data_IF_039328506096
#
_entry.id   IF_039328506096
#
_cell.length_a   1.000
_cell.length_b   1.000
_cell.length_c   1.000
_cell.angle_alpha   90.00
_cell.angle_beta   90.00
_cell.angle_gamma   90.00
#
_symmetry.space_group_name_H-M   'P 1'
#
loop_
_entity.id
_entity.type
_entity.pdbx_description
1 polymer ?
#
# COMPACT_ATOMS: atom_id res chain seq x y z
N UNK A 1 37.71 -20.02 71.65
CA UNK A 1 37.99 -20.22 70.11
C UNK A 1 37.41 -21.34 69.22
N UNK A 2 36.60 -21.27 68.58
CA UNK A 2 36.54 -20.06 67.16
C UNK A 2 35.57 -19.73 66.90
N UNK A 3 35.32 -18.51 65.96
CA UNK A 3 34.31 -17.74 65.09
C UNK A 3 34.01 -18.28 63.78
N UNK A 4 33.65 -19.03 63.44
CA UNK A 4 33.28 -19.11 61.97
C UNK A 4 32.46 -18.01 61.41
N UNK A 5 33.01 -17.84 59.92
CA UNK A 5 32.45 -16.80 59.51
C UNK A 5 31.84 -17.07 58.17
N UNK A 6 30.52 -16.97 58.19
CA UNK A 6 29.73 -17.47 56.69
C UNK A 6 30.37 -16.63 55.72
N UNK A 7 30.49 -17.56 54.60
CA UNK A 7 30.60 -17.07 53.52
C UNK A 7 29.10 -17.72 52.26
N UNK A 8 28.70 -16.85 52.05
CA UNK A 8 27.81 -16.83 51.14
C UNK A 8 28.68 -16.54 49.81
N UNK A 9 28.60 -17.66 49.08
CA UNK A 9 28.76 -17.88 47.80
C UNK A 9 27.49 -17.09 46.47
N UNK A 10 28.20 -16.12 45.91
CA UNK A 10 27.56 -15.33 45.35
C UNK A 10 27.94 -15.42 44.02
N UNK A 11 26.67 -16.25 42.94
CA UNK A 11 26.78 -17.00 41.60
C UNK A 11 26.75 -15.62 40.78
N UNK A 12 27.54 -15.57 40.32
CA UNK A 12 27.69 -14.59 39.15
C UNK A 12 26.44 -14.40 38.40
N UNK A 13 26.05 -12.63 38.81
CA UNK A 13 24.85 -12.21 37.77
C UNK A 13 25.35 -12.38 36.28
N UNK A 14 24.27 -12.51 35.28
CA UNK A 14 24.43 -12.45 33.86
C UNK A 14 24.18 -11.01 33.84
N UNK A 15 24.94 -10.20 32.51
CA UNK A 15 25.45 -9.38 32.44
C UNK A 15 23.62 -8.73 31.47
N UNK A 16 22.97 -7.77 32.52
CA UNK A 16 21.70 -7.51 31.58
C UNK A 16 21.87 -7.01 30.49
N UNK A 17 21.42 -8.09 29.34
CA UNK A 17 21.29 -7.40 28.30
C UNK A 17 20.79 -6.12 27.97
N UNK A 18 20.80 -5.41 27.07
CA UNK A 18 20.39 -3.58 27.21
C UNK A 18 19.30 -3.57 26.70
N UNK A 19 18.03 -3.47 27.48
CA UNK A 19 16.26 -3.78 26.71
C UNK A 19 16.37 -2.14 25.50
N UNK A 20 16.59 -2.56 24.22
CA UNK A 20 16.14 -1.36 23.78
C UNK A 20 14.87 -0.17 24.21
N UNK A 21 14.91 1.05 24.35
CA UNK A 21 13.55 1.80 24.49
C UNK A 21 12.58 1.47 23.95
N UNK A 22 12.60 0.80 22.91
CA UNK A 22 10.70 0.20 22.76
C UNK A 22 10.63 -0.77 22.90
N UNK A 23 10.99 -2.26 23.13
CA UNK A 23 10.99 -3.13 24.17
C UNK A 23 10.51 -2.98 25.78
N UNK A 24 11.43 -1.82 26.07
CA UNK A 24 11.26 -1.02 27.52
C UNK A 24 9.63 -0.51 27.49
N UNK A 25 8.97 0.12 26.24
CA UNK A 25 7.80 0.64 26.29
C UNK A 25 6.56 -0.36 25.90
N UNK A 26 6.88 -1.41 25.34
CA UNK A 26 6.08 -2.77 25.01
C UNK A 26 5.91 -3.45 26.38
N UNK A 27 7.08 -3.75 27.02
CA UNK A 27 6.93 -4.26 28.49
C UNK A 27 5.81 -3.49 29.55
N UNK A 28 6.02 -1.87 29.53
CA UNK A 28 4.80 -1.42 30.06
C UNK A 28 3.48 -0.99 29.59
N UNK A 29 3.39 -1.27 27.84
CA UNK A 29 1.96 -1.50 27.79
C UNK A 29 1.64 -2.88 28.21
N UNK A 30 2.25 -3.80 27.85
CA UNK A 30 1.87 -5.47 28.27
C UNK A 30 1.23 -5.07 29.69
N UNK A 31 1.63 -4.87 30.22
CA UNK A 31 1.85 -5.13 31.76
C UNK A 31 0.75 -4.19 32.47
N UNK A 32 0.40 -3.21 31.50
CA UNK A 32 -0.29 -1.72 32.76
C UNK A 32 -1.61 -1.58 31.38
N UNK A 33 -1.80 -2.38 30.57
CA UNK A 33 -2.63 -1.81 29.14
C UNK A 33 -3.28 -2.96 28.13
N UNK A 34 -2.78 -4.47 28.69
CA UNK A 34 -3.24 -5.26 27.86
C UNK A 34 -4.24 -5.25 26.26
N UNK A 35 -5.06 -4.53 26.63
CA UNK A 35 -5.66 -4.22 25.75
C UNK A 35 -5.03 -3.50 24.34
N UNK A 36 -4.44 -2.66 25.14
CA UNK A 36 -3.61 -1.34 24.01
C UNK A 36 -2.55 -2.17 23.45
N UNK A 37 -2.00 -3.31 24.47
CA UNK A 37 -0.95 -3.77 24.13
C UNK A 37 -0.91 -4.47 22.46
N UNK A 38 -2.14 -5.47 22.92
CA UNK A 38 -2.52 -6.06 21.79
C UNK A 38 -2.93 -5.35 20.59
N UNK A 39 -3.49 -4.56 20.23
CA UNK A 39 -4.12 -3.93 19.63
C UNK A 39 -2.43 -3.12 18.40
N UNK A 40 -1.84 -2.69 19.60
CA UNK A 40 -0.24 -2.41 19.01
C UNK A 40 0.48 -3.76 18.47
N UNK A 41 0.69 -4.80 19.00
CA UNK A 41 1.20 -5.80 18.44
C UNK A 41 0.54 -6.27 17.19
N UNK A 42 -0.76 -6.04 17.42
CA UNK A 42 -1.25 -6.36 15.85
C UNK A 42 -0.38 -5.02 14.86
N UNK A 43 -0.88 -4.14 15.01
CA UNK A 43 -0.40 -3.07 14.15
C UNK A 43 1.45 -3.21 13.88
N UNK A 44 1.99 -3.16 14.80
CA UNK A 44 3.46 -3.71 14.44
C UNK A 44 3.59 -5.28 13.83
N UNK A 45 3.10 -5.91 13.85
CA UNK A 45 3.18 -7.16 13.14
C UNK A 45 2.63 -6.89 11.96
N UNK A 46 1.90 -6.35 11.52
CA UNK A 46 0.80 -6.27 9.89
C UNK A 46 2.36 -5.15 9.30
N UNK A 47 2.57 -3.83 9.53
CA UNK A 47 3.72 -3.11 9.30
C UNK A 47 4.72 -4.27 9.28
N UNK A 48 5.12 -5.03 9.91
CA UNK A 48 6.42 -6.04 9.46
C UNK A 48 6.37 -7.13 8.59
N UNK A 49 5.00 -7.54 8.28
CA UNK A 49 4.61 -7.77 6.88
C UNK A 49 4.51 -7.45 5.78
N UNK A 50 4.13 -6.04 5.70
CA UNK A 50 4.14 -5.48 5.09
C UNK A 50 5.19 -4.92 4.11
N UNK A 51 6.32 -4.77 4.90
CA UNK A 51 7.85 -4.63 5.34
C UNK A 51 8.56 -5.86 4.27
N UNK A 52 8.31 -6.85 5.08
CA UNK A 52 8.61 -8.11 4.32
C UNK A 52 8.74 -8.19 3.25
N UNK A 53 7.28 -8.12 2.91
CA UNK A 53 6.49 -8.62 1.63
C UNK A 53 7.67 -7.43 0.41
N UNK A 54 7.50 -6.04 0.84
CA UNK A 54 7.83 -5.09 0.29
C UNK A 54 9.60 -5.53 -0.20
N UNK A 55 10.21 -5.72 0.54
CA UNK A 55 11.44 -6.71 0.64
C UNK A 55 11.94 -7.97 -0.01
N UNK A 56 10.70 -8.58 -0.31
CA UNK A 56 10.07 -10.18 -0.92
C UNK A 56 10.16 -9.53 -2.81
N UNK A 57 9.52 -8.34 -2.75
CA UNK A 57 9.38 -7.74 -4.29
C UNK A 57 10.41 -7.31 -4.77
N UNK A 58 11.43 -6.79 -4.18
CA UNK A 58 12.08 -5.99 -4.21
C UNK A 58 13.79 -7.12 -4.71
N UNK A 59 13.23 -8.10 -3.80
CA UNK A 59 14.76 -9.04 -4.20
C UNK A 59 13.99 -10.17 -5.60
N UNK A 60 12.74 -9.92 -5.22
CA UNK A 60 12.15 -10.88 -6.58
C UNK A 60 12.36 -9.78 -8.05
N UNK A 61 12.28 -8.83 -8.16
CA UNK A 61 12.16 -7.53 -9.33
C UNK A 61 13.97 -7.54 -9.36
N UNK A 62 14.80 -7.75 -8.69
CA UNK A 62 16.14 -7.62 -8.83
C UNK A 62 16.33 -8.68 -9.08
N UNK A 63 16.09 -10.24 -8.68
CA UNK A 63 16.31 -11.91 -9.33
C UNK A 63 16.01 -11.83 -10.69
N UNK A 64 14.92 -10.89 -11.33
CA UNK A 64 14.62 -11.57 -12.52
C UNK A 64 15.34 -10.65 -13.40
N UNK A 65 15.84 -9.52 -13.09
CA UNK A 65 16.76 -8.60 -13.99
C UNK A 65 17.60 -9.20 -14.25
N UNK A 66 18.49 -9.92 -13.29
CA UNK A 66 19.93 -10.98 -13.14
C UNK A 66 19.86 -11.79 -13.52
N UNK A 67 18.47 -12.63 -14.45
CA UNK A 67 18.47 -13.93 -14.79
C UNK A 67 18.80 -14.68 -13.65
N UNK A 68 18.76 -14.64 -12.48
CA UNK A 68 19.35 -15.72 -10.97
C UNK A 68 17.94 -16.04 -10.58
N UNK A 69 16.90 -15.52 -10.83
CA UNK A 69 15.24 -16.41 -10.27
C UNK A 69 14.79 -16.54 -11.91
N UNK A 70 14.08 -17.76 -11.67
CA UNK A 70 12.84 -17.58 -12.65
C UNK A 70 11.79 -17.72 -12.42
N UNK A 71 10.34 -17.62 -12.51
CA UNK A 71 9.48 -17.74 -12.19
C UNK A 71 8.76 -18.87 -11.92
N UNK A 72 9.02 -20.41 -12.57
CA UNK A 72 9.28 -21.80 -11.99
C UNK A 72 10.05 -21.93 -11.07
N UNK A 73 11.14 -21.01 -10.96
CA UNK A 73 11.30 -21.48 -9.45
C UNK A 73 10.79 -20.89 -8.31
N UNK A 74 9.92 -19.78 -8.25
CA UNK A 74 9.21 -19.45 -7.15
C UNK A 74 8.84 -19.90 -6.03
N UNK A 75 9.12 -19.66 -4.63
CA UNK A 75 7.98 -19.90 -3.86
C UNK A 75 7.00 -19.67 -3.87
N UNK A 76 5.45 -20.24 -3.42
CA UNK A 76 4.23 -19.80 -3.62
C UNK A 76 4.31 -18.47 -2.88
N UNK A 77 4.92 -17.53 -1.40
CA UNK A 77 4.82 -16.58 -1.04
C UNK A 77 5.61 -15.33 -2.04
N UNK A 78 6.51 -15.86 -2.70
CA UNK A 78 7.29 -15.07 -3.57
C UNK A 78 6.53 -14.83 -4.61
N UNK A 79 5.58 -15.74 -5.57
CA UNK A 79 4.60 -15.78 -6.20
C UNK A 79 3.34 -15.08 -6.17
N UNK A 80 2.99 -15.22 -4.94
CA UNK A 80 1.51 -14.05 -4.15
C UNK A 80 2.19 -12.44 -3.93
N UNK A 81 3.58 -12.28 -3.87
CA UNK A 81 4.12 -11.15 -3.51
C UNK A 81 4.58 -10.45 -5.19
N UNK A 82 4.91 -11.70 -6.61
CA UNK A 82 4.97 -10.65 -7.42
C UNK A 82 3.54 -10.85 -8.04
N UNK A 83 2.66 -11.49 -8.09
CA UNK A 83 1.82 -11.72 -8.77
C UNK A 83 1.04 -10.93 -8.67
N UNK A 84 0.37 -9.46 -9.86
CA UNK A 84 -0.08 -8.10 -9.69
C UNK A 84 -1.39 -8.40 -9.13
N UNK A 85 -1.77 -7.82 -8.33
CA UNK A 85 -3.32 -7.44 -7.66
C UNK A 85 -4.57 -7.15 -8.51
N UNK A 86 -4.25 -6.84 -9.38
CA UNK A 86 -5.19 -5.81 -10.96
C UNK A 86 -6.06 -7.25 -11.07
N UNK A 87 -5.85 -8.47 -11.25
CA UNK A 87 -7.21 -9.40 -11.28
C UNK A 87 -8.05 -9.78 -10.52
N UNK A 88 -7.34 -10.19 -9.18
CA UNK A 88 -7.73 -9.95 -8.19
C UNK A 88 -9.40 -8.45 -7.83
N UNK A 89 -8.78 -7.51 -8.07
CA UNK A 89 -9.58 -6.39 -7.70
C UNK A 89 -10.68 -6.20 -8.77
N UNK A 90 -10.16 -6.60 -10.28
CA UNK A 90 -10.98 -6.24 -11.47
C UNK A 90 -12.27 -7.52 -11.78
N UNK A 91 -11.42 -8.52 -10.63
CA UNK A 91 -12.96 -9.42 -10.86
C UNK A 91 -14.14 -8.89 -10.19
N UNK A 92 -14.24 -8.00 -9.43
CA UNK A 92 -15.17 -7.80 -8.75
C UNK A 92 -16.19 -6.17 -9.42
N UNK A 93 -15.25 -5.57 -10.48
CA UNK A 93 -15.97 -4.48 -11.13
C UNK A 93 -16.91 -4.53 -11.98
N UNK A 94 -17.65 -3.90 -12.50
CA UNK A 94 -18.98 -4.44 -12.87
C UNK A 94 -18.37 -2.88 -14.02
N UNK A 95 -18.83 -3.48 -15.72
CA UNK A 95 -18.60 -2.93 -16.81
C UNK A 95 -20.04 -2.07 -17.30
N UNK A 96 -20.46 -1.03 -17.86
CA UNK A 96 -21.59 -0.53 -18.74
C UNK A 96 -21.43 -1.62 -20.13
N UNK A 97 -22.67 -2.06 -20.68
CA UNK A 97 -23.00 -2.62 -22.03
C UNK A 97 -21.99 -2.06 -23.08
N UNK A 98 -21.82 -0.84 -22.71
CA UNK A 98 -20.98 0.01 -24.22
C UNK A 98 -18.95 0.15 -23.87
N UNK A 99 -19.28 -0.51 -22.67
CA UNK A 99 -17.25 0.01 -22.38
C UNK A 99 -16.43 -1.11 -22.93
N UNK A 100 -15.40 -0.78 -23.61
CA UNK A 100 -14.49 -1.29 -24.07
C UNK A 100 -13.41 -1.66 -22.91
N UNK A 101 -12.70 -2.55 -23.01
CA UNK A 101 -11.57 -2.84 -22.31
C UNK A 101 -10.41 -2.25 -23.32
N UNK A 102 -9.20 -1.82 -22.97
CA UNK A 102 -8.56 -1.18 -21.71
C UNK A 102 -9.72 0.24 -21.71
N UNK A 103 -10.37 0.62 -20.91
CA UNK A 103 -11.19 1.87 -20.61
C UNK A 103 -10.50 2.95 -20.61
N UNK A 104 -10.74 4.01 -21.39
CA UNK A 104 -10.34 5.40 -21.10
C UNK A 104 -10.79 6.11 -19.95
N UNK A 105 -9.68 6.77 -19.08
CA UNK A 105 -9.78 7.91 -18.36
C UNK A 105 -11.22 8.25 -18.14
N UNK A 106 -11.55 8.85 -19.45
CA UNK A 106 -11.88 10.03 -19.91
C UNK A 106 -13.90 9.48 -19.42
N UNK A 107 -14.11 7.72 -19.61
CA UNK A 107 -15.12 6.69 -19.79
C UNK A 107 -15.04 6.17 -18.22
N UNK A 108 -14.20 6.61 -16.60
CA UNK A 108 -14.40 5.84 -15.78
C UNK A 108 -15.47 7.28 -15.00
N UNK A 109 -16.17 6.62 -14.53
CA UNK A 109 -17.53 7.16 -13.66
C UNK A 109 -18.53 6.06 -13.22
N UNK A 110 -19.25 6.52 -11.97
CA UNK A 110 -20.33 5.74 -11.62
C UNK A 110 -21.27 4.96 -12.11
N UNK A 111 -21.72 5.50 -13.98
CA UNK A 111 -22.53 4.86 -14.80
C UNK A 111 -21.76 4.08 -15.62
N UNK A 112 -20.96 4.11 -16.25
CA UNK A 112 -20.08 2.93 -16.53
C UNK A 112 -19.09 2.02 -16.23
N UNK A 113 -18.89 2.09 -14.88
CA UNK A 113 -18.01 1.56 -14.06
C UNK A 113 -18.42 1.55 -12.47
N UNK A 114 -19.53 0.09 -12.27
CA UNK A 114 -19.77 0.24 -11.03
C UNK A 114 -18.47 -0.61 -9.89
N UNK A 115 -18.29 -0.37 -9.15
CA UNK A 115 -17.53 -1.07 -8.13
C UNK A 115 -18.40 -1.33 -6.62
N UNK A 116 -17.94 -2.45 -6.23
CA UNK A 116 -18.46 -2.45 -4.83
C UNK A 116 -18.15 -1.26 -3.91
N UNK A 117 -18.74 -0.59 -2.56
CA UNK A 117 -18.99 -0.04 -1.87
C UNK A 117 -17.74 -0.49 -0.92
N UNK A 118 -17.04 0.36 0.01
CA UNK A 118 -15.31 -0.41 0.65
C UNK A 118 -16.07 -1.44 1.48
N UNK A 119 -17.28 -0.66 2.44
CA UNK A 119 -18.18 -1.46 3.57
C UNK A 119 -18.61 -3.33 2.94
N UNK A 120 -19.41 -3.33 1.79
CA UNK A 120 -19.57 -4.22 0.83
C UNK A 120 -18.24 -5.06 0.49
N UNK A 121 -16.92 -4.73 0.57
CA UNK A 121 -15.71 -5.43 0.19
C UNK A 121 -15.64 -7.22 0.96
N UNK A 122 -15.78 -8.09 0.04
CA UNK A 122 -15.23 -9.02 1.16
C UNK A 122 -13.79 -9.35 0.99
N UNK A 123 -13.33 -10.25 2.06
CA UNK A 123 -12.08 -9.86 2.86
C UNK A 123 -10.80 -10.05 1.97
N UNK A 124 -10.98 -11.00 0.93
CA UNK A 124 -10.36 -10.94 0.53
C UNK A 124 -10.21 -10.00 -1.19
N UNK A 125 -10.94 -9.19 -1.55
CA UNK A 125 -10.91 -7.64 -2.49
C UNK A 125 -10.24 -6.97 -1.58
N UNK A 126 -10.96 -6.88 -0.23
CA UNK A 126 -10.13 -5.75 1.17
C UNK A 126 -8.60 -5.97 1.03
N UNK A 127 -8.29 -7.34 1.11
CA UNK A 127 -6.86 -7.43 1.23
C UNK A 127 -6.12 -7.20 -0.04
N UNK A 128 -6.62 -7.61 -1.68
CA UNK A 128 -5.95 -6.99 -2.22
C UNK A 128 -5.64 -5.38 -3.02
N UNK A 129 -7.08 -4.80 -2.37
CA UNK A 129 -6.71 -3.13 -2.43
C UNK A 129 -6.07 -2.55 -1.50
N UNK A 130 -5.98 -3.23 -0.10
CA UNK A 130 -5.19 -2.45 1.01
C UNK A 130 -3.76 -2.81 0.39
N UNK A 131 -3.36 -4.10 -0.16
CA UNK A 131 -2.23 -4.03 -0.77
C UNK A 131 -1.33 -3.34 -2.27
N UNK A 132 -2.77 -3.48 -2.91
CA UNK A 132 -2.51 -2.21 -4.04
C UNK A 132 -2.04 -0.84 -3.49
N UNK A 133 -2.78 -0.32 -2.91
CA UNK A 133 -2.73 0.95 -1.59
C UNK A 133 -1.54 0.78 -1.28
N UNK A 134 -1.10 0.26 -1.14
CA UNK A 134 0.09 -0.39 0.18
C UNK A 134 0.09 0.27 1.33
N UNK A 135 -1.34 -0.10 1.80
CA UNK A 135 -1.98 0.76 3.33
C UNK A 135 -1.97 -0.58 4.06
N UNK A 136 -1.74 -0.51 5.22
CA UNK A 136 -1.91 -1.33 6.60
C UNK A 136 -3.27 -2.26 6.46
N UNK A 137 -3.37 -3.40 7.03
CA UNK A 137 -4.40 -3.96 7.01
C UNK A 137 -5.19 -4.11 8.47
N UNK A 138 -4.73 -3.30 9.84
CA UNK A 138 -5.35 -3.46 10.50
C UNK A 138 -6.10 -1.78 10.57
N UNK A 139 -7.62 -1.29 10.95
CA UNK A 139 -8.48 -0.83 10.35
C UNK A 139 -8.66 -0.35 9.05
N UNK A 140 -8.45 -1.19 8.18
CA UNK A 140 -8.06 -1.03 6.40
C UNK A 140 -9.04 0.03 6.03
N UNK A 141 -10.44 -0.20 6.28
CA UNK A 141 -11.80 0.41 5.95
C UNK A 141 -11.27 2.12 6.16
N UNK A 142 -10.96 2.26 7.38
CA UNK A 142 -10.57 3.47 7.74
C UNK A 142 -9.05 4.23 7.14
N UNK A 143 -8.37 3.31 6.69
CA UNK A 143 -7.10 3.55 6.47
C UNK A 143 -7.06 4.16 4.16
N UNK A 144 -7.85 2.58 3.76
CA UNK A 144 -8.26 3.36 2.58
C UNK A 144 -9.05 4.75 2.17
N UNK A 145 -10.63 4.69 3.28
CA UNK A 145 -10.61 5.75 3.05
C UNK A 145 -9.69 7.32 3.22
N UNK A 146 -8.89 7.11 4.62
CA UNK A 146 -8.05 8.30 4.41
C UNK A 146 -6.92 8.55 3.26
N UNK A 147 -6.75 7.09 2.29
CA UNK A 147 -6.20 7.33 1.15
C UNK A 147 -6.80 8.21 0.05
N UNK A 148 -8.08 7.70 -0.05
CA UNK A 148 -9.21 8.27 -1.00
C UNK A 148 -9.28 9.84 -0.54
N UNK A 149 -9.30 9.73 0.37
CA UNK A 149 -9.43 11.52 0.46
C UNK A 149 -7.60 12.30 0.15
N UNK A 150 -6.83 11.61 0.60
CA UNK A 150 -5.71 12.22 0.21
C UNK A 150 -5.51 12.11 -1.40
N UNK A 151 -5.83 11.26 -2.15
CA UNK A 151 -5.64 11.30 -3.30
C UNK A 151 -6.83 12.77 -4.04
N UNK A 152 -7.92 12.43 -3.76
CA UNK A 152 -8.81 13.96 -3.57
C UNK A 152 -8.60 14.92 -3.32
N UNK A 153 -7.65 15.34 -1.99
CA UNK A 153 -7.28 16.39 -1.84
C UNK A 153 -5.88 17.21 -3.01
N UNK A 154 -5.51 16.11 -3.13
CA UNK A 154 -3.88 15.99 -3.99
C UNK A 154 -4.92 16.46 -5.47
N UNK A 155 -5.50 16.08 -5.90
CA UNK A 155 -6.26 16.26 -7.27
C UNK A 155 -6.37 17.42 -7.52
N UNK A 156 -7.59 18.11 -6.62
CA UNK A 156 -8.47 19.12 -6.67
C UNK A 156 -7.21 20.56 -6.30
N UNK A 157 -5.96 19.97 -5.85
CA UNK A 157 -5.09 21.02 -5.52
C UNK A 157 -4.68 21.34 -6.83
N UNK A 158 -4.03 20.41 -7.87
CA UNK A 158 -3.48 20.10 -8.99
C UNK A 158 -4.75 20.81 -10.09
N UNK A 159 -6.07 20.51 -9.62
CA UNK A 159 -7.28 21.23 -10.84
C UNK A 159 -7.01 22.64 -10.05
N UNK A 160 -6.94 23.23 -9.16
CA UNK A 160 -7.47 24.45 -8.70
C UNK A 160 -5.92 25.25 -8.99
N UNK A 161 -4.80 24.85 -9.55
CA UNK A 161 -3.67 25.30 -9.91
C UNK A 161 -3.06 24.44 -11.27
N UNK A 162 -3.36 24.48 -12.05
CA UNK A 162 -2.95 23.83 -13.35
C UNK A 162 -1.60 23.65 -13.87
N UNK A 163 -0.93 25.28 -14.11
CA UNK A 163 0.33 25.34 -13.63
C UNK A 163 1.06 24.82 -13.29
N UNK A 164 0.87 23.78 -11.80
CA UNK A 164 1.79 23.95 -11.19
C UNK A 164 2.21 22.47 -12.08
N UNK A 165 1.56 21.92 -12.80
CA UNK A 165 1.28 20.22 -13.14
C UNK A 165 2.49 20.92 -14.76
N UNK A 166 2.56 22.46 -15.13
CA UNK A 166 3.18 22.51 -16.32
C UNK A 166 4.65 22.56 -16.15
N UNK A 167 4.84 23.10 -14.55
CA UNK A 167 6.01 23.51 -14.30
C UNK A 167 6.90 22.04 -13.58
N UNK A 168 6.19 20.77 -12.96
CA UNK A 168 6.29 19.84 -12.67
C UNK A 168 7.81 19.61 -13.51
N UNK A 169 8.55 19.34 -13.02
CA UNK A 169 9.57 18.61 -13.62
C UNK A 169 9.28 16.80 -13.47
N UNK A 170 10.08 15.97 -14.95
CA UNK A 170 9.92 14.91 -15.01
C UNK A 170 9.90 13.84 -13.82
N UNK A 171 10.68 13.81 -12.90
CA UNK A 171 10.82 13.20 -11.55
C UNK A 171 9.20 13.46 -10.58
N UNK A 172 8.56 14.42 -10.93
CA UNK A 172 7.64 14.74 -9.89
C UNK A 172 6.69 14.16 -10.60
N UNK A 173 6.28 14.55 -12.08
CA UNK A 173 5.04 14.12 -12.62
C UNK A 173 5.47 12.41 -12.74
N UNK A 174 6.32 12.06 -12.18
CA UNK A 174 6.53 10.39 -12.62
C UNK A 174 6.01 10.35 -11.08
N UNK A 175 6.08 10.64 -9.85
CA UNK A 175 6.02 10.97 -8.63
C UNK A 175 4.57 10.77 -8.39
N UNK A 176 3.98 11.73 -9.05
CA UNK A 176 2.11 12.01 -8.99
C UNK A 176 1.44 10.90 -9.48
N UNK A 177 2.34 10.09 -11.05
CA UNK A 177 1.77 8.91 -11.39
C UNK A 177 1.91 7.46 -10.73
N UNK A 178 2.52 7.83 -9.79
CA UNK A 178 3.24 6.61 -8.97
C UNK A 178 2.21 6.32 -7.97
N UNK A 179 1.93 7.53 -7.22
CA UNK A 179 1.40 7.94 -6.11
C UNK A 179 -0.31 7.48 -6.34
N UNK A 180 -0.48 7.32 -7.79
CA UNK A 180 -1.97 7.27 -8.44
C UNK A 180 -1.88 6.06 -8.74
N UNK A 181 -0.77 4.91 -8.88
CA UNK A 181 -0.75 3.70 -9.37
C UNK A 181 -0.98 3.50 -10.69
N UNK A 182 -1.14 4.81 -11.66
CA UNK A 182 -0.87 5.18 -12.83
C UNK A 182 0.31 4.21 -13.73
N UNK A 183 -0.22 3.27 -14.44
CA UNK A 183 1.27 2.83 -15.16
C UNK A 183 2.14 3.38 -16.13
N UNK A 184 3.17 3.62 -16.77
CA UNK A 184 3.79 4.31 -17.52
C UNK A 184 4.91 3.29 -18.22
N UNK A 185 5.31 3.33 -19.01
CA UNK A 185 6.67 2.38 -19.33
C UNK A 185 7.76 3.74 -19.27
N UNK A 186 9.02 2.90 -19.31
CA UNK A 186 10.46 3.75 -18.84
C UNK A 186 10.85 4.91 -19.61
N UNK A 187 10.37 4.30 -21.02
CA UNK A 187 10.98 4.95 -22.65
C UNK A 187 9.49 6.05 -23.13
N UNK A 188 8.78 6.34 -21.98
CA UNK A 188 7.71 7.14 -22.29
C UNK A 188 8.18 8.71 -22.13
N UNK A 189 8.15 9.35 -23.24
CA UNK A 189 8.52 11.18 -22.73
C UNK A 189 7.36 12.24 -22.02
N UNK A 190 8.39 12.84 -21.28
CA UNK A 190 7.70 13.76 -20.36
C UNK A 190 6.83 14.28 -20.53
N UNK A 191 6.83 14.99 -21.63
CA UNK A 191 5.01 15.34 -22.13
C UNK A 191 3.98 14.41 -22.16
N UNK A 192 4.53 13.02 -22.81
CA UNK A 192 3.56 11.64 -22.61
C UNK A 192 2.98 11.71 -20.97
N UNK A 193 4.05 11.66 -20.31
CA UNK A 193 3.75 11.39 -19.09
C UNK A 193 2.64 12.73 -18.19
N UNK A 194 3.05 13.77 -18.50
CA UNK A 194 2.47 15.25 -18.01
C UNK A 194 1.02 15.16 -18.43
N UNK A 195 0.97 15.18 -19.79
CA UNK A 195 -0.65 14.45 -20.32
C UNK A 195 -1.75 13.46 -19.80
N UNK A 196 -1.29 12.58 -19.59
CA UNK A 196 -1.04 11.34 -18.25
C UNK A 196 -2.04 11.99 -17.22
N UNK A 197 -1.10 12.59 -16.62
CA UNK A 197 -1.66 13.11 -14.98
C UNK A 197 -2.86 14.28 -15.87
N UNK A 198 -2.64 15.05 -16.47
CA UNK A 198 -3.89 16.20 -17.04
C UNK A 198 -4.87 15.12 -17.01
N UNK A 199 -4.71 14.84 -17.73
CA UNK A 199 -6.31 13.59 -18.00
C UNK A 199 -6.60 12.80 -16.80
N UNK A 200 -5.96 12.29 -15.85
CA UNK A 200 -6.26 11.69 -14.73
C UNK A 200 -7.08 13.13 -13.60
N UNK A 201 -6.60 14.38 -13.57
CA UNK A 201 -6.74 15.21 -12.78
C UNK A 201 -8.26 15.53 -13.24
N UNK A 202 -8.41 15.82 -14.60
CA UNK A 202 -10.01 16.10 -14.93
C UNK A 202 -10.80 15.51 -14.71
N UNK A 203 -10.69 14.07 -15.38
CA UNK A 203 -11.48 12.97 -14.85
C UNK A 203 -11.90 12.65 -12.98
N UNK A 204 -10.95 13.03 -12.17
CA UNK A 204 -10.67 12.54 -10.76
C UNK A 204 -11.83 12.95 -10.13
N UNK A 205 -12.19 14.20 -10.74
CA UNK A 205 -13.33 15.09 -10.05
C UNK A 205 -15.09 14.16 -10.31
N UNK A 206 -14.90 13.00 -11.00
CA UNK A 206 -15.95 12.65 -11.21
C UNK A 206 -15.85 11.20 -9.60
N UNK A 207 -15.26 11.32 -9.51
CA UNK A 207 -14.89 10.07 -8.19
C UNK A 207 -15.11 10.74 -6.71
N UNK A 208 -15.13 12.15 -6.83
CA UNK A 208 -15.69 13.05 -5.03
C UNK A 208 -16.66 12.30 -4.26
N UNK A 209 -16.07 12.20 -3.62
CA UNK A 209 -16.93 11.47 -2.43
C UNK A 209 -17.66 9.87 -2.66
N UNK A 210 -16.67 9.37 -3.50
CA UNK A 210 -17.02 8.00 -3.80
C UNK A 210 -15.67 6.95 -3.88
N UNK A 211 -15.57 7.02 -2.41
CA UNK A 211 -13.90 6.44 -1.88
C UNK A 211 -13.88 5.32 -3.07
N UNK A 212 -14.67 4.22 -3.24
CA UNK A 212 -14.12 3.17 -3.82
C UNK A 212 -14.11 2.94 -5.03
N UNK A 213 -14.34 4.13 -5.88
CA UNK A 213 -14.52 4.34 -7.26
C UNK A 213 -12.98 5.08 -7.39
N UNK A 214 -12.82 5.44 -6.73
CA UNK A 214 -11.34 6.37 -6.55
C UNK A 214 -10.20 5.40 -6.42
N UNK A 215 -9.93 4.62 -5.48
CA UNK A 215 -9.28 3.57 -5.20
C UNK A 215 -9.30 2.19 -6.66
N UNK A 216 -10.77 2.41 -7.11
CA UNK A 216 -10.09 1.13 -7.94
C UNK A 216 -10.19 2.03 -9.22
N UNK A 217 -10.08 3.27 -9.89
CA UNK A 217 -9.86 3.75 -11.03
C UNK A 217 -8.62 3.75 -11.58
N UNK A 218 -7.60 3.51 -10.98
CA UNK A 218 -6.46 3.21 -11.48
C UNK A 218 -6.55 1.73 -11.95
N UNK A 219 -6.89 0.73 -11.25
CA UNK A 219 -6.76 -0.67 -11.94
C UNK A 219 -7.98 -1.08 -12.89
N UNK A 220 -8.44 0.35 -12.81
CA UNK A 220 -9.85 -0.24 -13.80
C UNK A 220 -9.56 0.55 -15.20
N UNK A 221 -8.98 1.65 -15.47
CA UNK A 221 -8.16 2.22 -16.45
C UNK A 221 -7.00 1.19 -16.92
N UNK A 222 -6.68 0.85 -16.07
CA UNK A 222 -5.23 -0.64 -16.81
C UNK A 222 -5.73 -2.05 -16.90
N UNK A 223 -6.92 -2.39 -16.52
CA UNK A 223 -7.43 -3.47 -16.56
C UNK A 223 -7.73 -3.63 -18.44
N UNK A 224 -6.41 -4.59 -18.52
CA UNK A 224 -7.00 -5.04 -20.26
C UNK A 224 -6.75 -6.52 -20.02
#
# INVERSE_FOLDING_TARGET
>A
MAMSLSCRQMTPEKPKEKIGLMKKYENYLEANHPKTYALHRQIIDGCKWCISDLKCYWHIRKGLKSDHLKIETMTKEQLEVYLQHFPAISSKVKYGDFVKLPINFAQINSTNVIVPELEALDAAHMYHLLRFHQVSPFNGLTKLRARSLALSTLDNKLRESPELITEMKEIEVITQLQIRKINFNEDENEETLRNRLVQWIEVSDKFRGKDSLHLHAAVVAQSS
#
